data_IF_829361123083
#
_entry.id   IF_829361123083
#
_cell.length_a   1.000
_cell.length_b   1.000
_cell.length_c   1.000
_cell.angle_alpha   90.00
_cell.angle_beta   90.00
_cell.angle_gamma   90.00
#
_symmetry.space_group_name_H-M   'P 1'
#
loop_
_entity.id
_entity.type
_entity.pdbx_description
1 polymer ?
#
# COMPACT_ATOMS: atom_id res chain seq x y z
N UNK A 1 -8.67 21.29 -6.13
CA UNK A 1 -7.65 20.53 -5.68
C UNK A 1 -8.04 18.79 -6.41
N UNK A 2 -9.07 18.58 -6.71
CA UNK A 2 -9.39 17.31 -6.83
C UNK A 2 -9.47 17.02 -8.60
N UNK A 3 -9.02 18.18 -9.14
CA UNK A 3 -9.15 18.74 -10.74
C UNK A 3 -8.00 18.52 -11.43
N UNK A 4 -6.66 17.46 -10.75
CA UNK A 4 -5.32 17.89 -11.26
C UNK A 4 -5.40 15.96 -11.45
N UNK A 5 -5.50 15.52 -12.30
CA UNK A 5 -5.20 13.19 -12.49
C UNK A 5 -3.83 13.50 -11.83
N UNK A 6 -2.79 14.07 -12.55
CA UNK A 6 -1.53 14.55 -12.40
C UNK A 6 -0.97 14.49 -11.12
N UNK A 7 -2.10 15.02 -9.97
CA UNK A 7 -1.55 15.30 -8.41
C UNK A 7 -1.72 14.54 -7.59
N UNK A 8 -1.13 14.55 -6.65
CA UNK A 8 -1.00 14.12 -5.34
C UNK A 8 -2.03 14.07 -4.78
N UNK A 9 -3.37 13.00 -5.13
CA UNK A 9 -4.53 12.68 -3.54
C UNK A 9 -4.68 12.82 -2.73
N UNK A 10 -4.34 11.25 -1.78
CA UNK A 10 -3.92 11.07 -0.74
C UNK A 10 -2.77 9.72 -0.21
N UNK A 11 -1.57 10.43 -0.03
CA UNK A 11 -0.20 10.11 -0.23
C UNK A 11 -0.41 9.33 1.16
N UNK A 12 -0.13 7.78 1.49
CA UNK A 12 -0.22 7.83 2.71
C UNK A 12 1.58 6.99 3.05
N UNK A 13 2.22 5.77 2.38
CA UNK A 13 2.76 5.46 2.77
C UNK A 13 3.81 6.46 1.70
N UNK A 14 5.62 6.65 2.81
CA UNK A 14 6.57 7.09 1.70
C UNK A 14 7.80 6.77 2.44
N UNK A 15 8.99 7.05 1.89
CA UNK A 15 10.47 6.42 1.72
C UNK A 15 11.16 7.42 1.91
N UNK A 16 12.24 8.27 2.04
CA UNK A 16 13.49 8.68 1.65
C UNK A 16 14.57 8.10 1.33
N UNK A 17 14.93 7.83 0.22
CA UNK A 17 16.04 6.40 0.04
C UNK A 17 17.26 7.55 0.48
N UNK A 18 18.70 6.08 0.09
CA UNK A 18 20.29 6.94 0.65
C UNK A 18 20.13 7.95 -0.19
N UNK A 19 19.69 8.28 -1.79
CA UNK A 19 19.92 9.04 -2.70
C UNK A 19 19.54 10.82 -2.54
N UNK A 20 18.88 10.96 -1.35
CA UNK A 20 17.88 11.69 -1.05
C UNK A 20 16.80 11.68 -1.77
N UNK A 21 16.22 10.53 -2.98
CA UNK A 21 14.76 10.57 -3.07
C UNK A 21 13.97 10.30 -2.52
N UNK A 22 13.08 10.87 -2.13
CA UNK A 22 11.78 10.45 -1.65
C UNK A 22 10.68 9.72 -2.33
N UNK A 23 10.42 8.91 -2.45
CA UNK A 23 9.46 7.65 -3.03
C UNK A 23 7.97 7.74 -2.13
N UNK A 24 7.28 8.50 -2.71
CA UNK A 24 6.00 9.05 -2.36
C UNK A 24 4.68 7.74 -3.24
N UNK A 25 3.94 7.52 -2.70
CA UNK A 25 3.06 5.80 -2.49
C UNK A 25 1.41 6.72 -2.30
N UNK A 26 1.23 7.73 -3.77
CA UNK A 26 -0.12 8.29 -3.61
C UNK A 26 -1.59 6.80 -3.83
N UNK A 27 -2.19 6.13 -2.58
CA UNK A 27 -3.21 5.49 -2.96
C UNK A 27 -4.23 5.95 -3.55
N UNK A 28 -4.67 7.33 -4.11
CA UNK A 28 -5.87 7.64 -4.42
C UNK A 28 -7.01 8.13 -4.09
N UNK A 29 -7.63 6.67 -3.26
CA UNK A 29 -8.87 7.06 -2.67
C UNK A 29 -9.02 7.68 -1.67
N UNK A 30 -9.94 8.94 -2.41
CA UNK A 30 -10.63 10.00 -1.54
C UNK A 30 -12.38 9.55 -1.02
N UNK A 31 -12.54 9.66 0.50
CA UNK A 31 -13.68 9.29 0.75
C UNK A 31 -14.34 8.18 0.51
N UNK A 32 -13.46 7.18 0.16
CA UNK A 32 -13.44 5.78 0.04
C UNK A 32 -14.47 5.80 -1.57
N UNK A 33 -14.69 6.33 -2.36
CA UNK A 33 -14.93 6.19 -3.54
C UNK A 33 -13.75 5.66 -4.29
N UNK A 34 -13.66 4.60 -5.53
CA UNK A 34 -13.21 3.53 -6.19
C UNK A 34 -12.56 4.60 -7.06
N UNK A 35 -11.02 4.28 -7.01
CA UNK A 35 -10.00 5.11 -7.59
C UNK A 35 -10.52 4.98 -9.38
N UNK A 36 -9.97 5.94 -10.04
CA UNK A 36 -9.42 6.04 -11.42
C UNK A 36 -7.97 5.86 -12.42
N UNK A 37 -7.82 5.57 -13.38
CA UNK A 37 -6.44 5.81 -13.68
C UNK A 37 -5.85 7.14 -13.47
N UNK A 38 -4.85 6.85 -13.20
CA UNK A 38 -3.66 7.63 -12.45
C UNK A 38 -3.95 8.07 -11.11
N UNK A 39 -4.98 7.11 -10.48
CA UNK A 39 -5.08 7.97 -8.81
C UNK A 39 -4.15 7.16 -8.08
N UNK A 40 -3.87 5.77 -8.09
CA UNK A 40 -2.62 4.94 -7.56
C UNK A 40 -1.38 5.23 -8.05
N UNK A 41 -0.32 5.57 -7.75
CA UNK A 41 0.97 6.01 -8.13
C UNK A 41 2.11 5.89 -7.03
N UNK A 42 3.17 5.75 -7.51
CA UNK A 42 4.10 5.70 -7.27
C UNK A 42 5.19 6.92 -7.47
N UNK A 43 5.24 7.70 -7.12
CA UNK A 43 6.28 9.10 -6.96
C UNK A 43 7.69 9.05 -6.86
N UNK A 44 8.89 9.13 -7.75
CA UNK A 44 10.23 9.58 -7.04
C UNK A 44 10.61 11.17 -6.96
N UNK A 45 10.77 11.87 -6.41
CA UNK A 45 11.31 12.96 -6.04
C UNK A 45 12.87 13.37 -5.17
N UNK A 46 13.27 13.82 -6.32
CA UNK A 46 15.13 14.13 -6.05
C UNK A 46 14.97 15.80 -5.15
N UNK A 47 15.13 15.42 -3.82
CA UNK A 47 15.26 16.59 -2.60
C UNK A 47 16.02 17.59 -3.29
N UNK A 48 17.45 17.02 -3.87
CA UNK A 48 18.27 18.08 -4.10
C UNK A 48 18.12 18.64 -5.32
N UNK A 49 17.50 18.35 -6.44
CA UNK A 49 17.08 19.26 -7.80
C UNK A 49 15.78 19.28 -7.39
N UNK A 50 15.07 19.31 -6.53
CA UNK A 50 13.95 19.51 -6.12
C UNK A 50 12.78 19.69 -7.45
N UNK A 51 12.92 17.90 -7.82
CA UNK A 51 12.04 17.35 -9.32
C UNK A 51 11.81 16.12 -8.72
N UNK A 52 10.58 16.00 -9.91
CA UNK A 52 10.03 14.34 -9.98
C UNK A 52 11.21 14.05 -10.74
N UNK A 53 11.68 12.49 -10.71
CA UNK A 53 12.44 11.70 -11.51
C UNK A 53 12.02 10.20 -12.01
N UNK A 54 10.96 10.04 -11.29
CA UNK A 54 9.85 8.57 -11.51
C UNK A 54 8.62 9.07 -11.23
N UNK A 55 7.52 8.34 -12.12
CA UNK A 55 6.18 8.17 -11.72
C UNK A 55 5.98 6.93 -12.49
N UNK A 56 4.78 5.93 -11.24
CA UNK A 56 4.20 5.23 -12.07
C UNK A 56 2.75 4.99 -11.93
N UNK A 57 2.30 5.07 -12.31
CA UNK A 57 0.48 4.86 -12.65
C UNK A 57 0.37 3.64 -12.51
N UNK A 58 -0.56 2.93 -11.60
CA UNK A 58 -0.43 1.55 -11.34
C UNK A 58 -1.69 1.44 -12.33
N UNK A 59 -2.37 0.09 -12.86
CA UNK A 59 -3.46 -0.19 -13.76
C UNK A 59 -4.49 -1.00 -12.83
N UNK A 60 -5.43 -0.52 -12.94
CA UNK A 60 -6.39 -2.06 -12.68
C UNK A 60 -6.60 -3.20 -12.60
N UNK A 61 -5.41 -3.69 -13.66
CA UNK A 61 -4.67 -5.46 -13.40
C UNK A 61 -3.74 -5.45 -11.97
N UNK A 62 -3.42 -4.81 -12.05
CA UNK A 62 -2.11 -4.38 -10.80
C UNK A 62 -2.77 -4.14 -9.31
N UNK A 63 -3.32 -3.27 -9.09
CA UNK A 63 -4.12 -2.89 -8.38
C UNK A 63 -5.49 -2.77 -8.88
N UNK A 64 -6.38 -3.51 -7.67
CA UNK A 64 -7.99 -2.82 -8.19
C UNK A 64 -8.64 -1.81 -7.81
N UNK A 65 -8.83 -0.93 -8.50
CA UNK A 65 -8.80 0.25 -8.44
C UNK A 65 -10.47 0.52 -6.69
N UNK A 66 -11.47 -0.55 -7.21
CA UNK A 66 -12.14 -0.69 -5.56
C UNK A 66 -11.45 -1.02 -4.40
N UNK A 67 -10.93 -2.00 -4.55
CA UNK A 67 -10.36 -2.94 -3.59
C UNK A 67 -9.12 -2.46 -3.09
N UNK A 68 -7.53 -2.02 -3.99
CA UNK A 68 -6.63 -2.05 -3.40
C UNK A 68 -6.74 -0.68 -2.20
N UNK A 69 -5.56 -0.95 -1.37
CA UNK A 69 -5.25 -0.13 -0.42
C UNK A 69 -3.97 0.04 -0.26
N UNK A 70 -2.81 1.05 -1.01
CA UNK A 70 -1.86 0.69 -1.08
C UNK A 70 -0.94 2.18 0.18
N UNK A 71 -0.69 1.12 1.13
CA UNK A 71 -0.35 1.50 2.59
C UNK A 71 1.20 1.69 2.61
N UNK A 72 2.03 0.85 2.26
CA UNK A 72 3.18 0.87 2.90
C UNK A 72 4.22 0.54 1.66
N UNK A 73 5.45 1.57 1.92
CA UNK A 73 6.85 1.28 0.85
C UNK A 73 8.20 1.18 1.49
N UNK A 74 8.97 0.56 0.89
CA UNK A 74 10.06 -0.33 0.91
C UNK A 74 11.31 -0.24 -0.04
N UNK A 75 12.42 0.25 -0.34
CA UNK A 75 13.06 0.82 -0.96
C UNK A 75 14.42 0.11 -1.14
N UNK A 76 14.88 -0.77 -2.45
CA UNK A 76 16.12 -0.74 -2.35
C UNK A 76 17.07 -0.53 -3.72
N UNK A 77 17.88 0.66 -3.49
CA UNK A 77 18.74 0.93 -4.11
C UNK A 77 19.53 0.07 -4.66
N UNK A 78 19.64 -1.07 -4.28
CA UNK A 78 21.19 -2.06 -4.41
C UNK A 78 20.50 -2.80 -5.14
N UNK A 79 19.73 -3.76 -5.20
CA UNK A 79 18.59 -4.34 -6.42
C UNK A 79 18.09 -3.41 -7.69
N UNK A 80 17.64 -2.62 -7.13
CA UNK A 80 16.71 -1.41 -8.16
C UNK A 80 15.22 -1.93 -7.78
N UNK A 81 14.39 -1.63 -7.14
CA UNK A 81 13.33 -2.37 -5.93
C UNK A 81 12.95 -1.50 -5.76
N UNK A 82 11.44 -1.16 -5.55
CA UNK A 82 10.55 -0.68 -4.81
C UNK A 82 9.30 -2.03 -4.25
N UNK A 83 9.19 -2.03 -2.64
CA UNK A 83 8.41 -2.81 -2.26
C UNK A 83 7.01 -2.32 -1.67
N UNK A 84 6.00 -2.70 -1.95
CA UNK A 84 4.77 -2.08 -2.21
C UNK A 84 3.87 -3.20 -1.53
N UNK A 85 3.10 -2.72 -0.25
CA UNK A 85 1.71 -3.12 0.77
C UNK A 85 0.76 -3.07 -0.23
N UNK A 86 -0.43 -3.73 -0.63
CA UNK A 86 -1.39 -3.47 -0.09
C UNK A 86 -2.42 -4.16 0.56
N UNK A 87 -3.12 -3.35 1.14
CA UNK A 87 -3.87 -4.13 2.27
C UNK A 87 -4.94 -4.84 1.66
N UNK A 88 -5.77 -3.95 0.98
CA UNK A 88 -7.36 -4.35 0.05
C UNK A 88 -8.29 -4.16 0.97
N UNK A 89 -7.97 -3.45 1.78
CA UNK A 89 -9.22 -2.70 2.88
C UNK A 89 -10.23 -2.33 2.61
N UNK A 90 -10.19 -2.11 0.86
CA UNK A 90 -11.77 -1.31 1.00
C UNK A 90 -12.47 -2.27 0.24
N UNK A 91 -12.77 -4.02 0.46
CA UNK A 91 -13.26 -5.04 -0.22
C UNK A 91 -13.84 -5.64 1.09
N UNK A 92 -15.08 -6.39 1.37
CA UNK A 92 -15.15 -7.24 1.81
C UNK A 92 -16.03 -8.43 1.39
N UNK A 93 -15.52 -9.65 1.06
CA UNK A 93 -14.40 -9.66 1.82
C UNK A 93 -13.09 -9.55 1.40
N UNK A 94 -12.29 -9.73 1.90
CA UNK A 94 -10.66 -8.78 1.79
C UNK A 94 -10.44 -9.41 0.36
N UNK A 95 -10.42 -8.72 -0.45
CA UNK A 95 -9.93 -8.74 -1.85
C UNK A 95 -8.56 -7.86 -2.30
N UNK A 96 -7.41 -8.81 -2.62
CA UNK A 96 -6.24 -8.08 -2.97
C UNK A 96 -5.10 -7.58 -1.77
N UNK A 97 -5.19 -7.92 -1.02
CA UNK A 97 -4.20 -8.12 0.37
C UNK A 97 -3.19 -8.93 -0.41
N UNK A 98 -1.83 -8.02 -0.35
CA UNK A 98 -0.26 -8.72 -1.03
C UNK A 98 1.03 -7.82 -0.92
N UNK A 99 1.36 -8.16 -2.10
CA UNK A 99 2.60 -7.46 -2.59
C UNK A 99 2.65 -7.02 -3.59
N UNK A 100 2.98 -5.35 -4.31
CA UNK A 100 3.70 -4.95 -5.41
C UNK A 100 5.28 -5.16 -5.70
N UNK A 101 5.64 -5.08 -6.45
CA UNK A 101 7.53 -5.03 -6.58
C UNK A 101 7.56 -4.22 -7.91
N UNK A 102 7.83 -3.02 -7.72
CA UNK A 102 8.47 -1.89 -8.92
C UNK A 102 9.60 -2.36 -8.99
N UNK A 103 10.08 -1.98 -10.44
CA UNK A 103 11.87 -2.05 -11.09
C UNK A 103 11.89 -1.19 -11.64
N UNK A 104 12.85 -0.10 -10.86
CA UNK A 104 13.33 0.74 -11.54
C UNK A 104 13.50 0.89 -12.93
N UNK A 105 14.47 0.13 -13.33
CA UNK A 105 15.11 -0.41 -14.46
C UNK A 105 14.03 -0.27 -15.52
N UNK A 106 13.03 -1.17 -15.37
CA UNK A 106 12.16 -1.19 -16.50
C UNK A 106 11.25 -0.19 -16.23
N UNK A 107 10.79 0.50 -15.52
CA UNK A 107 9.56 1.34 -15.41
C UNK A 107 8.35 0.14 -15.14
N UNK A 108 8.52 -0.83 -14.76
CA UNK A 108 6.91 -1.53 -14.12
C UNK A 108 7.32 -2.36 -12.77
N UNK A 109 5.61 -2.40 -12.61
CA UNK A 109 5.41 -3.18 -11.71
C UNK A 109 4.93 -4.30 -11.64
N UNK A 110 5.03 -5.48 -10.34
CA UNK A 110 4.17 -6.76 -10.92
C UNK A 110 3.56 -6.99 -9.46
N UNK A 111 2.69 -7.49 -8.99
CA UNK A 111 1.84 -7.98 -8.17
C UNK A 111 2.52 -9.38 -7.81
N UNK A 112 2.81 -9.76 -6.45
CA UNK A 112 3.37 -11.12 -6.12
C UNK A 112 2.60 -11.46 -4.73
N UNK A 113 2.71 -12.44 -4.49
CA UNK A 113 2.25 -12.72 -3.01
C UNK A 113 1.18 -12.43 -2.88
N UNK A 114 -0.08 -12.37 -3.49
CA UNK A 114 -1.64 -12.12 -3.43
C UNK A 114 -1.95 -12.97 -2.50
N UNK A 115 -2.69 -12.77 -1.20
CA UNK A 115 -2.84 -13.76 -0.29
C UNK A 115 -4.20 -14.01 -0.72
N UNK A 116 -4.78 -15.40 -0.29
CA UNK A 116 -6.05 -15.62 -0.60
C UNK A 116 -6.99 -15.46 1.24
N UNK A 117 -8.18 -15.37 1.08
CA UNK A 117 -8.83 -14.94 1.80
C UNK A 117 -8.79 -15.69 3.43
N UNK A 118 -8.45 -16.58 3.53
CA UNK A 118 -8.33 -17.51 4.49
C UNK A 118 -6.60 -17.14 5.52
N UNK A 119 -5.81 -16.65 5.02
CA UNK A 119 -4.45 -15.86 5.39
C UNK A 119 -4.75 -15.09 6.52
N UNK A 120 -6.11 -14.34 6.44
CA UNK A 120 -7.04 -13.69 7.29
C UNK A 120 -7.60 -14.01 8.23
N UNK A 121 -7.75 -13.68 9.34
CA UNK A 121 -8.94 -13.85 10.69
C UNK A 121 -9.65 -12.65 10.19
N UNK A 122 -11.11 -13.30 9.41
CA UNK A 122 -11.91 -12.60 9.83
C UNK A 122 -13.19 -11.73 10.79
N UNK A 123 -12.60 -12.27 12.06
CA UNK A 123 -13.42 -12.00 13.25
C UNK A 123 -12.17 -11.71 13.85
N UNK A 124 -11.18 -10.83 13.52
CA UNK A 124 -10.01 -10.36 14.65
C UNK A 124 -10.88 -8.92 14.65
N UNK A 125 -10.42 -8.87 16.17
CA UNK A 125 -10.99 -7.15 16.62
C UNK A 125 -9.04 -6.78 17.43
N UNK A 126 -9.09 -5.32 16.88
CA UNK A 126 -8.49 -4.45 17.75
C UNK A 126 -8.90 -4.09 18.98
N UNK A 127 -8.14 -4.15 19.92
CA UNK A 127 -8.27 -3.53 21.41
C UNK A 127 -7.63 -2.67 21.65
N UNK A 128 -7.32 -1.19 22.01
CA UNK A 128 -6.28 -0.41 22.72
C UNK A 128 -6.80 -0.08 23.78
N UNK A 129 -6.02 -0.34 25.30
CA UNK A 129 -6.27 -0.13 26.38
C UNK A 129 -8.01 -0.78 26.57
N UNK A 130 -8.51 -1.88 26.03
CA UNK A 130 -9.78 -2.32 26.24
C UNK A 130 -10.63 -2.53 25.30
N UNK A 131 -10.25 -1.29 24.69
CA UNK A 131 -11.88 -0.80 24.06
C UNK A 131 -11.63 -1.34 22.52
N UNK A 132 -12.58 -1.79 21.70
CA UNK A 132 -12.36 -1.90 20.83
C UNK A 132 -12.31 -1.02 19.59
N UNK A 133 -11.42 -1.21 18.55
CA UNK A 133 -10.50 0.22 17.96
C UNK A 133 -11.81 0.64 16.83
N UNK A 134 -12.24 -0.62 16.31
CA UNK A 134 -13.53 -0.24 15.34
C UNK A 134 -14.66 -0.22 16.61
N UNK A 135 -16.01 0.98 15.94
CA UNK A 135 -17.35 0.60 16.91
C UNK A 135 -17.65 -0.45 15.98
N UNK A 136 -18.87 -1.28 17.09
CA UNK A 136 -20.06 -2.01 16.77
C UNK A 136 -20.60 -1.34 15.65
N UNK A 137 -20.88 -2.36 14.57
CA UNK A 137 -21.83 -2.12 13.32
C UNK A 137 -22.93 -2.77 13.29
N UNK A 138 -24.66 -1.95 13.45
CA UNK A 138 -25.72 -2.38 13.75
C UNK A 138 -25.93 -3.46 15.01
N UNK A 139 -25.23 -3.05 16.09
CA UNK A 139 -25.13 -4.02 17.50
C UNK A 139 -24.20 -5.15 17.26
N UNK A 140 -23.42 -4.98 16.35
CA UNK A 140 -22.27 -6.47 16.36
C UNK A 140 -21.14 -5.62 16.04
N UNK A 141 -19.74 -6.57 16.84
CA UNK A 141 -18.67 -6.27 16.62
C UNK A 141 -18.44 -6.19 15.13
N UNK A 142 -17.60 -4.70 15.11
CA UNK A 142 -16.99 -4.49 13.62
C UNK A 142 -15.20 -5.27 13.54
N UNK A 143 -15.50 -6.13 12.99
CA UNK A 143 -14.10 -6.82 12.54
C UNK A 143 -13.11 -5.78 11.40
N UNK A 144 -12.19 -6.21 12.03
CA UNK A 144 -11.24 -5.10 11.01
C UNK A 144 -10.70 -6.17 10.28
N UNK A 145 -10.70 -5.89 8.86
CA UNK A 145 -9.94 -6.82 7.30
C UNK A 145 -9.17 -6.17 6.67
N UNK A 146 -7.85 -5.97 7.43
CA UNK A 146 -6.55 -5.81 6.86
C UNK A 146 -5.51 -6.19 6.30
N UNK A 147 -5.18 -6.88 4.91
CA UNK A 147 -4.02 -7.38 4.44
C UNK A 147 -2.93 -7.15 4.98
N UNK A 148 -1.93 -7.44 3.44
CA UNK A 148 -0.71 -6.54 3.99
C UNK A 148 -0.74 -4.90 4.29
N UNK A 149 0.56 -4.44 5.24
CA UNK A 149 0.42 -3.05 5.84
C UNK A 149 1.73 -2.52 5.95
N UNK A 150 2.48 -3.18 7.10
CA UNK A 150 3.63 -2.74 7.67
C UNK A 150 4.67 -3.80 6.55
N UNK A 151 5.69 -3.14 6.08
CA UNK A 151 6.37 -3.79 5.64
C UNK A 151 8.64 -2.74 5.95
N UNK A 152 9.08 -3.47 5.53
CA UNK A 152 10.54 -3.13 6.21
C UNK A 152 11.88 -3.87 5.58
N UNK A 153 12.33 -3.29 5.08
CA UNK A 153 13.59 -3.96 4.59
C UNK A 153 14.94 -4.18 5.10
N UNK A 154 15.66 -5.41 5.86
CA UNK A 154 16.64 -5.14 6.35
C UNK A 154 18.00 -4.42 5.92
N UNK A 155 19.07 -3.91 6.80
CA UNK A 155 19.63 -3.04 6.60
C UNK A 155 20.71 -3.47 5.67
N UNK A 156 20.98 -5.05 5.72
CA UNK A 156 22.09 -5.88 4.37
C UNK A 156 21.28 -5.95 3.26
N UNK A 157 19.60 -5.96 3.60
CA UNK A 157 18.80 -5.58 2.13
C UNK A 157 18.48 -7.36 1.45
N UNK A 158 19.03 -7.98 2.02
CA UNK A 158 18.93 -9.54 2.18
C UNK A 158 17.24 -10.15 2.50
N UNK A 159 16.44 -9.20 3.21
CA UNK A 159 15.65 -9.69 3.90
C UNK A 159 14.05 -9.12 4.26
N UNK A 160 13.16 -9.17 3.18
CA UNK A 160 11.87 -8.17 3.14
C UNK A 160 10.99 -8.50 4.46
N UNK A 161 11.04 -7.91 5.25
CA UNK A 161 9.81 -8.43 6.18
C UNK A 161 8.67 -7.58 5.95
N UNK A 162 7.20 -8.19 5.96
CA UNK A 162 6.02 -7.82 5.92
C UNK A 162 5.13 -8.62 6.64
N UNK A 163 3.97 -7.64 7.14
CA UNK A 163 2.84 -8.50 8.34
C UNK A 163 1.32 -8.07 7.18
N UNK A 164 0.85 -9.25 7.60
CA UNK A 164 -0.39 -8.81 7.58
C UNK A 164 -0.98 -8.57 9.06
N UNK A 165 -2.28 -7.57 8.91
CA UNK A 165 -2.45 -6.77 10.27
C UNK A 165 -3.55 -7.62 11.05
N UNK A 166 -4.44 -8.57 10.21
CA UNK A 166 -5.39 -9.17 10.63
C UNK A 166 -5.08 -10.95 10.47
N UNK A 167 -3.87 -11.64 10.77
CA UNK A 167 -3.18 -12.77 10.33
C UNK A 167 -4.12 -14.12 11.32
N UNK A 168 -4.60 -14.71 10.50
CA UNK A 168 -4.77 -16.29 11.18
C UNK A 168 -3.40 -17.09 11.69
N UNK A 169 -3.88 -16.48 12.91
CA UNK A 169 -2.65 -17.66 13.83
C UNK A 169 -3.19 -19.03 13.72
#
# INVERSE_FOLDING_TARGET
MLINPAGLKAVLGFEIDRNDVIWILDQGHIAGAPNQPEDEKLIAWDLKADKEVARYAFSNAQVDFKCSFLNDVAVDNDAGFVYITDSGINCHPLMGGGLLVYNMKTNQAKRVLRAPEWVNDQHFTFKIHGRDVLKAKNGKPDSMRTGADGIALSGEKKTLYFLFTTPRL
#
